data_IF_616045007541
#
_entry.id   IF_616045007541
#
_cell.length_a   1.000
_cell.length_b   1.000
_cell.length_c   1.000
_cell.angle_alpha   90.00
_cell.angle_beta   90.00
_cell.angle_gamma   90.00
#
_symmetry.space_group_name_H-M   'P 1'
#
loop_
_entity.id
_entity.type
_entity.pdbx_description
1 polymer ?
#
# COMPACT_ATOMS: atom_id res chain seq x y z
N UNK A 1 69.24 34.64 -4.71
CA UNK A 1 70.55 34.81 -4.37
C UNK A 1 70.85 36.23 -5.32
N UNK A 2 70.82 37.24 -4.99
CA UNK A 2 70.40 38.25 -5.07
C UNK A 2 71.51 39.06 -6.21
N UNK A 3 71.19 39.11 -7.45
CA UNK A 3 72.21 39.58 -8.64
C UNK A 3 72.15 41.15 -8.23
N UNK A 4 73.23 41.50 -7.98
CA UNK A 4 73.80 42.78 -7.85
C UNK A 4 73.50 43.51 -9.58
N UNK A 5 72.59 44.38 -10.16
CA UNK A 5 72.14 45.15 -10.71
C UNK A 5 73.99 45.89 -11.18
N UNK A 6 74.70 45.53 -12.15
CA UNK A 6 75.91 46.29 -12.07
C UNK A 6 76.21 47.53 -12.03
N UNK A 7 76.77 48.96 -11.67
CA UNK A 7 76.54 50.30 -11.30
C UNK A 7 76.40 51.21 -12.26
N UNK A 8 74.92 51.90 -12.29
CA UNK A 8 74.41 52.43 -12.85
C UNK A 8 75.25 53.93 -12.94
N UNK A 9 76.35 53.91 -12.87
CA UNK A 9 77.45 55.02 -12.48
C UNK A 9 78.77 55.04 -13.32
N UNK A 10 78.74 54.80 -14.68
CA UNK A 10 79.97 54.82 -15.05
C UNK A 10 79.50 56.50 -15.66
N UNK A 11 80.28 57.92 -14.75
CA UNK A 11 80.38 58.55 -15.40
C UNK A 11 79.92 59.27 -16.15
N UNK A 12 78.91 59.91 -16.09
CA UNK A 12 78.16 61.16 -16.87
C UNK A 12 79.22 62.60 -17.07
N UNK A 13 80.06 62.05 -17.91
CA UNK A 13 80.83 62.92 -18.24
C UNK A 13 79.90 64.36 -19.02
N UNK A 14 79.78 65.66 -18.22
CA UNK A 14 79.06 66.26 -19.13
C UNK A 14 78.69 66.50 -20.03
N UNK A 15 78.00 66.06 -21.23
CA UNK A 15 78.31 66.10 -22.66
C UNK A 15 77.52 67.23 -23.05
N UNK A 16 77.80 67.97 -23.86
CA UNK A 16 77.88 69.46 -24.52
C UNK A 16 76.31 69.51 -25.10
N UNK A 17 75.77 67.90 -25.42
CA UNK A 17 74.51 67.92 -25.70
C UNK A 17 73.25 67.61 -24.90
N UNK A 18 72.38 68.64 -25.17
CA UNK A 18 71.23 68.14 -24.37
C UNK A 18 70.05 67.32 -25.11
N UNK A 19 70.57 65.68 -24.67
CA UNK A 19 69.79 64.71 -25.23
C UNK A 19 68.32 64.31 -24.27
N UNK A 20 68.14 65.21 -23.51
CA UNK A 20 67.21 65.39 -22.90
C UNK A 20 65.64 66.21 -24.11
N UNK A 21 66.13 67.18 -24.77
CA UNK A 21 65.51 67.86 -26.09
C UNK A 21 65.34 66.87 -27.49
N UNK A 22 66.22 65.80 -27.07
CA UNK A 22 65.90 65.17 -28.42
C UNK A 22 65.17 63.61 -28.41
N UNK A 23 65.22 63.34 -27.11
CA UNK A 23 64.48 62.06 -26.38
C UNK A 23 63.35 62.60 -25.95
N UNK A 24 62.75 64.10 -25.67
CA UNK A 24 60.97 64.29 -25.94
C UNK A 24 60.03 63.48 -26.89
N UNK A 25 59.00 63.49 -26.32
CA UNK A 25 57.96 62.30 -27.18
C UNK A 25 57.50 63.74 -28.12
N UNK A 26 57.88 64.77 -28.12
CA UNK A 26 57.14 66.31 -28.72
C UNK A 26 58.07 66.93 -29.91
N UNK A 27 59.26 65.76 -29.77
CA UNK A 27 60.36 66.66 -30.39
C UNK A 27 60.50 66.66 -31.80
N UNK A 28 60.40 67.82 -33.00
CA UNK A 28 60.08 67.91 -33.67
C UNK A 28 61.46 68.62 -34.81
N UNK A 29 61.77 67.89 -35.37
CA UNK A 29 63.08 68.35 -36.20
C UNK A 29 63.25 69.70 -36.68
N UNK A 30 62.03 69.75 -37.46
CA UNK A 30 61.55 71.37 -38.06
C UNK A 30 61.28 72.60 -37.18
N UNK A 31 60.81 72.21 -36.51
CA UNK A 31 61.26 73.65 -35.35
C UNK A 31 62.39 74.28 -34.47
N UNK A 32 62.94 72.64 -34.38
CA UNK A 32 64.23 72.65 -33.99
C UNK A 32 65.35 73.64 -34.77
N UNK A 33 65.39 73.12 -35.85
CA UNK A 33 66.51 73.50 -37.17
C UNK A 33 65.77 75.39 -36.96
N UNK A 34 64.50 75.63 -36.77
CA UNK A 34 64.10 77.40 -36.94
C UNK A 34 64.64 77.67 -35.65
N UNK A 35 64.54 76.97 -34.32
CA UNK A 35 65.27 77.78 -33.26
C UNK A 35 66.34 77.76 -33.57
N UNK A 36 67.46 76.92 -34.26
CA UNK A 36 68.91 77.31 -34.25
C UNK A 36 69.20 78.26 -35.22
N UNK A 37 68.40 78.25 -36.38
CA UNK A 37 68.46 79.51 -37.67
C UNK A 37 68.57 80.79 -36.87
N UNK A 38 67.36 80.99 -36.24
CA UNK A 38 66.94 82.01 -35.12
C UNK A 38 68.28 82.15 -33.98
N UNK A 39 68.42 81.39 -33.64
CA UNK A 39 69.59 81.58 -32.46
C UNK A 39 70.78 82.04 -32.78
N UNK A 40 71.26 81.70 -34.54
CA UNK A 40 72.87 82.08 -34.62
C UNK A 40 72.78 83.09 -35.98
N UNK A 41 71.48 83.63 -36.19
CA UNK A 41 71.38 84.79 -36.89
C UNK A 41 70.91 86.07 -36.07
N UNK A 42 71.41 87.24 -36.48
CA UNK A 42 70.39 88.45 -36.29
C UNK A 42 69.36 88.94 -37.62
N UNK A 43 68.37 89.58 -37.60
CA UNK A 43 67.39 90.13 -38.37
C UNK A 43 68.17 91.45 -39.37
N UNK A 44 69.05 91.84 -38.99
CA UNK A 44 69.94 92.86 -40.24
C UNK A 44 70.45 91.83 -40.99
N UNK A 45 70.99 91.04 -40.57
CA UNK A 45 72.63 89.83 -41.55
C UNK A 45 71.71 89.48 -43.33
N UNK A 46 72.48 90.26 -43.82
CA UNK A 46 71.64 89.83 -45.53
C UNK A 46 73.49 89.22 -45.72
N UNK A 47 73.85 88.42 -46.90
CA UNK A 47 72.98 87.15 -46.20
C UNK A 47 72.98 86.21 -45.00
N UNK A 48 71.80 85.43 -44.78
CA UNK A 48 71.46 84.54 -44.04
C UNK A 48 72.91 83.42 -43.82
N UNK A 49 73.54 83.23 -42.85
CA UNK A 49 74.52 82.25 -42.59
C UNK A 49 73.71 81.26 -42.30
N UNK A 50 73.67 80.29 -43.14
CA UNK A 50 72.91 78.62 -42.96
C UNK A 50 74.63 77.80 -42.45
N UNK A 51 75.63 78.20 -42.70
CA UNK A 51 76.94 77.44 -42.72
C UNK A 51 77.19 77.33 -41.01
N UNK A 52 76.77 77.65 -40.26
CA UNK A 52 76.98 77.82 -38.65
C UNK A 52 75.86 77.18 -38.22
N UNK A 53 74.60 77.03 -38.73
CA UNK A 53 73.37 76.01 -37.58
C UNK A 53 73.99 74.76 -38.23
N UNK A 54 74.10 74.69 -39.69
CA UNK A 54 74.45 73.25 -39.73
C UNK A 54 75.40 72.32 -39.71
N UNK A 55 76.76 73.44 -39.41
CA UNK A 55 77.84 72.73 -38.82
C UNK A 55 77.55 72.36 -37.14
N UNK A 56 77.11 73.28 -36.63
CA UNK A 56 76.24 72.53 -34.64
C UNK A 56 75.44 71.29 -35.48
N UNK A 57 74.63 71.27 -36.32
CA UNK A 57 73.77 69.96 -35.87
C UNK A 57 74.88 69.20 -36.67
N UNK A 58 75.45 69.24 -37.95
CA UNK A 58 76.44 67.84 -37.99
C UNK A 58 76.92 67.54 -37.09
N UNK A 59 78.12 68.36 -36.43
CA UNK A 59 78.84 68.00 -34.97
C UNK A 59 78.19 67.40 -34.38
N UNK A 60 76.76 67.58 -33.36
CA UNK A 60 76.14 66.97 -32.47
C UNK A 60 75.66 65.83 -33.45
N UNK A 61 75.26 65.28 -34.00
CA UNK A 61 74.62 64.62 -35.07
C UNK A 61 75.72 63.24 -34.94
N UNK A 62 77.41 63.49 -35.31
CA UNK A 62 78.45 62.92 -35.60
C UNK A 62 78.68 62.44 -33.86
N UNK A 63 78.84 63.14 -32.80
CA UNK A 63 79.06 63.18 -31.50
C UNK A 63 78.04 61.92 -31.29
N UNK A 64 76.92 61.87 -31.06
CA UNK A 64 75.59 61.06 -31.41
C UNK A 64 75.76 59.70 -31.83
N UNK A 65 76.07 59.85 -33.06
CA UNK A 65 76.74 58.69 -33.95
C UNK A 65 77.66 58.29 -33.29
N UNK A 66 78.73 58.76 -33.21
CA UNK A 66 80.26 58.11 -32.30
C UNK A 66 79.31 57.47 -31.22
N UNK A 67 78.66 58.59 -29.92
CA UNK A 67 78.70 57.75 -28.92
C UNK A 67 77.63 56.80 -28.80
N UNK A 68 76.56 56.32 -29.49
CA UNK A 68 75.60 55.35 -30.27
C UNK A 68 76.78 54.45 -30.63
N UNK A 69 77.93 54.58 -31.61
CA UNK A 69 78.63 53.15 -31.63
C UNK A 69 79.63 52.82 -30.73
N UNK A 70 79.92 53.86 -29.82
CA UNK A 70 80.90 53.65 -28.64
C UNK A 70 80.24 52.43 -27.54
N UNK A 71 78.86 53.23 -27.35
CA UNK A 71 78.09 51.97 -26.38
C UNK A 71 77.61 50.91 -26.64
N UNK A 72 77.05 50.94 -28.10
CA UNK A 72 77.17 49.43 -28.69
C UNK A 72 78.16 49.05 -28.42
N UNK A 73 79.42 49.14 -29.33
CA UNK A 73 80.55 48.08 -29.63
C UNK A 73 81.16 47.91 -28.02
N UNK A 74 80.85 48.98 -27.06
CA UNK A 74 81.21 48.52 -25.28
C UNK A 74 80.09 47.73 -24.98
N UNK A 75 79.14 47.79 -25.28
CA UNK A 75 77.75 46.81 -25.22
C UNK A 75 77.18 45.78 -25.88
N UNK A 76 77.92 45.79 -26.66
CA UNK A 76 77.61 44.77 -27.54
C UNK A 76 77.21 42.96 -27.27
N UNK A 77 78.23 42.73 -26.26
CA UNK A 77 78.37 41.73 -25.71
C UNK A 77 77.53 41.62 -24.05
N UNK A 78 77.39 42.10 -23.52
CA UNK A 78 76.43 42.73 -22.84
C UNK A 78 75.24 42.41 -23.44
N UNK A 79 74.02 43.14 -24.57
CA UNK A 79 73.49 43.54 -25.17
C UNK A 79 73.12 41.45 -25.83
N UNK A 80 73.79 41.42 -26.79
CA UNK A 80 73.94 39.66 -26.88
C UNK A 80 73.90 38.76 -26.06
N UNK A 81 74.91 39.04 -24.65
CA UNK A 81 74.40 37.80 -23.48
C UNK A 81 72.82 38.10 -22.87
N UNK A 82 72.59 39.26 -22.39
CA UNK A 82 70.89 39.31 -22.58
C UNK A 82 69.71 38.86 -22.89
N UNK A 83 70.07 38.97 -24.30
CA UNK A 83 69.13 38.40 -25.58
C UNK A 83 69.09 37.12 -26.03
N UNK A 84 70.44 36.57 -25.30
CA UNK A 84 70.62 35.33 -25.66
C UNK A 84 70.37 34.33 -24.45
N UNK A 85 70.47 35.32 -23.26
CA UNK A 85 70.17 34.31 -22.12
C UNK A 85 68.53 34.66 -21.96
N UNK A 86 67.69 35.59 -22.42
CA UNK A 86 66.32 35.77 -22.36
C UNK A 86 66.01 34.83 -22.98
N UNK A 87 66.47 34.41 -24.70
CA UNK A 87 65.65 33.11 -25.50
C UNK A 87 65.88 32.11 -24.96
N UNK A 88 66.93 31.79 -24.09
CA UNK A 88 67.83 30.76 -23.41
C UNK A 88 66.47 30.01 -22.62
N UNK A 89 66.10 31.56 -21.79
CA UNK A 89 65.21 31.05 -20.75
C UNK A 89 64.05 31.21 -20.80
N UNK A 90 63.44 31.67 -22.28
CA UNK A 90 61.96 31.36 -22.77
C UNK A 90 62.14 29.68 -23.92
N UNK A 91 62.85 29.81 -24.05
CA UNK A 91 62.88 28.55 -25.08
C UNK A 91 62.87 27.05 -23.57
N UNK A 92 63.35 27.31 -22.72
CA UNK A 92 63.31 26.54 -21.53
C UNK A 92 61.95 26.35 -20.77
N UNK A 93 61.60 27.54 -20.61
CA UNK A 93 59.98 27.64 -19.74
C UNK A 93 59.41 26.98 -21.27
N UNK A 94 59.04 26.99 -22.37
CA UNK A 94 58.32 26.52 -23.35
C UNK A 94 58.42 25.35 -23.07
N UNK A 95 59.98 24.63 -23.61
CA UNK A 95 60.28 23.23 -23.21
C UNK A 95 59.38 22.45 -22.36
N UNK A 96 59.59 23.11 -21.02
CA UNK A 96 58.98 23.16 -19.61
C UNK A 96 57.58 22.95 -19.69
N UNK A 97 56.59 23.85 -20.25
CA UNK A 97 55.41 24.06 -19.90
C UNK A 97 54.57 22.68 -21.12
N UNK A 98 55.62 22.80 -22.27
CA UNK A 98 54.81 21.42 -23.54
C UNK A 98 55.14 20.54 -22.32
N UNK A 99 56.08 20.05 -21.93
CA UNK A 99 56.12 18.92 -21.35
C UNK A 99 55.16 18.73 -20.22
N UNK A 100 55.03 19.76 -19.50
CA UNK A 100 53.35 19.28 -18.50
C UNK A 100 52.39 19.32 -19.36
N UNK A 101 52.15 19.90 -20.50
CA UNK A 101 50.90 19.72 -20.80
C UNK A 101 50.58 18.40 -22.17
N UNK A 102 51.78 18.13 -22.27
CA UNK A 102 51.81 16.90 -22.73
C UNK A 102 51.48 15.42 -21.51
N UNK A 103 52.18 15.94 -20.23
CA UNK A 103 51.79 14.99 -19.21
C UNK A 103 50.33 15.35 -18.51
N UNK A 104 49.70 16.34 -18.42
CA UNK A 104 48.62 16.78 -18.80
C UNK A 104 47.12 15.98 -19.66
N UNK A 105 47.87 16.04 -21.10
CA UNK A 105 46.61 15.55 -21.79
C UNK A 105 46.75 14.00 -21.66
N UNK A 106 48.01 13.46 -21.39
CA UNK A 106 48.01 12.25 -21.44
C UNK A 106 47.34 11.78 -19.95
N UNK A 107 47.29 12.41 -19.05
CA UNK A 107 46.66 11.87 -17.55
C UNK A 107 45.25 12.28 -18.15
N UNK A 108 44.91 12.78 -18.69
CA UNK A 108 43.11 13.55 -19.02
C UNK A 108 42.63 12.27 -19.93
N UNK A 109 43.62 11.82 -20.82
CA UNK A 109 42.99 10.82 -21.89
C UNK A 109 43.22 9.06 -21.11
N UNK A 110 44.44 9.07 -20.07
CA UNK A 110 43.98 7.92 -19.33
C UNK A 110 42.60 8.18 -17.99
N UNK A 111 42.39 8.92 -17.81
CA UNK A 111 40.63 8.89 -16.73
C UNK A 111 39.32 8.93 -17.53
N UNK A 112 40.10 9.43 -18.68
CA UNK A 112 38.78 9.23 -19.72
C UNK A 112 38.30 7.52 -20.04
N UNK A 113 39.74 7.11 -20.21
CA UNK A 113 39.53 5.61 -20.70
C UNK A 113 39.28 5.06 -19.51
N UNK A 114 40.20 5.38 -18.22
CA UNK A 114 39.34 4.65 -17.10
C UNK A 114 38.69 4.97 -16.35
N UNK A 115 38.10 5.78 -16.08
CA UNK A 115 36.93 6.30 -15.47
C UNK A 115 35.32 6.48 -16.38
N UNK A 116 35.60 7.60 -17.11
CA UNK A 116 34.43 7.73 -17.95
C UNK A 116 33.92 6.26 -18.77
N UNK A 117 34.70 5.69 -19.69
CA UNK A 117 34.67 4.60 -20.40
C UNK A 117 34.27 3.15 -19.15
N UNK A 118 34.76 3.12 -17.94
CA UNK A 118 33.98 2.08 -17.50
C UNK A 118 33.22 2.07 -16.47
N UNK A 119 32.79 3.65 -16.42
CA UNK A 119 31.86 4.09 -15.69
C UNK A 119 30.13 3.67 -16.65
N UNK A 120 30.85 4.33 -18.21
CA UNK A 120 29.88 3.83 -19.14
C UNK A 120 28.95 2.15 -19.07
N UNK A 121 30.02 1.28 -19.30
CA UNK A 121 30.23 -0.09 -18.82
C UNK A 121 29.62 -0.14 -17.49
N UNK A 122 30.09 0.16 -16.69
CA UNK A 122 29.43 -0.15 -15.01
C UNK A 122 27.42 0.58 -15.04
N UNK A 123 27.18 1.55 -15.83
CA UNK A 123 25.93 2.03 -16.15
C UNK A 123 24.92 0.95 -16.93
N UNK A 124 25.96 0.51 -17.87
CA UNK A 124 25.11 -0.55 -18.72
C UNK A 124 24.56 -1.83 -17.95
N UNK A 125 25.84 -2.28 -16.94
CA UNK A 125 25.55 -3.50 -16.21
C UNK A 125 24.88 -3.10 -15.14
N UNK A 126 24.77 -1.84 -14.87
CA UNK A 126 23.64 -1.69 -13.39
C UNK A 126 22.21 -1.68 -14.24
N UNK A 127 21.62 -1.39 -15.75
CA UNK A 127 20.75 -1.32 -15.63
C UNK A 127 20.11 -3.00 -16.63
N UNK A 128 21.27 -3.29 -16.84
CA UNK A 128 20.80 -5.05 -17.06
C UNK A 128 20.09 -5.70 -15.59
N UNK A 129 20.90 -5.44 -14.39
CA UNK A 129 20.79 -5.73 -12.92
C UNK A 129 19.62 -5.53 -12.30
N UNK A 130 19.11 -4.24 -13.13
CA UNK A 130 17.85 -3.19 -12.38
C UNK A 130 16.71 -4.63 -13.02
N UNK A 131 16.90 -4.84 -14.19
CA UNK A 131 15.84 -5.32 -15.58
C UNK A 131 16.09 -7.21 -14.71
N UNK A 132 17.42 -7.58 -14.28
CA UNK A 132 17.30 -8.84 -13.53
C UNK A 132 16.57 -9.01 -12.23
N UNK A 133 16.44 -7.86 -11.57
CA UNK A 133 15.88 -7.45 -10.47
C UNK A 133 14.39 -7.49 -10.23
N UNK A 134 13.88 -6.58 -11.22
CA UNK A 134 12.78 -6.78 -11.59
C UNK A 134 11.61 -8.18 -12.15
N UNK A 135 12.85 -8.88 -13.07
CA UNK A 135 12.36 -10.04 -13.32
C UNK A 135 12.50 -11.34 -12.17
N UNK A 136 13.31 -11.02 -10.99
CA UNK A 136 13.41 -11.89 -10.58
C UNK A 136 12.16 -11.37 -9.19
N UNK A 137 11.94 -10.15 -8.85
CA UNK A 137 10.95 -10.11 -8.26
C UNK A 137 9.35 -10.56 -8.77
N UNK A 138 9.27 -10.13 -9.54
CA UNK A 138 8.13 -10.47 -10.26
C UNK A 138 8.01 -11.90 -10.38
N UNK A 139 9.12 -12.74 -11.06
CA UNK A 139 9.10 -14.22 -10.64
C UNK A 139 8.67 -14.80 -9.49
N UNK A 140 9.65 -14.66 -8.30
CA UNK A 140 9.40 -14.80 -6.88
C UNK A 140 7.73 -14.44 -6.24
N UNK A 141 7.47 -13.43 -6.62
CA UNK A 141 5.84 -13.04 -6.34
C UNK A 141 4.98 -13.98 -7.34
N UNK A 142 4.95 -13.71 -8.64
CA UNK A 142 3.91 -15.38 -9.48
C UNK A 142 4.22 -16.16 -8.99
N UNK A 143 5.47 -16.67 -8.45
CA UNK A 143 5.62 -18.51 -7.83
C UNK A 143 5.22 -18.31 -6.60
N UNK A 144 5.09 -17.88 -5.55
CA UNK A 144 4.42 -17.24 -3.92
C UNK A 144 2.65 -17.45 -4.50
N UNK A 145 2.12 -17.01 -5.51
CA UNK A 145 0.89 -16.96 -5.68
C UNK A 145 0.83 -18.41 -6.38
N UNK A 146 1.44 -18.84 -7.21
CA UNK A 146 0.89 -20.35 -8.19
C UNK A 146 1.38 -21.13 -6.89
N UNK A 147 2.09 -21.12 -6.24
CA UNK A 147 2.35 -22.03 -4.83
C UNK A 147 1.04 -22.08 -3.79
N UNK A 148 0.51 -20.53 -3.64
CA UNK A 148 -0.16 -20.36 -2.59
C UNK A 148 -1.78 -21.11 -3.55
N UNK A 149 -2.16 -20.60 -4.99
CA UNK A 149 -2.96 -21.19 -5.81
C UNK A 149 -3.05 -22.89 -5.73
N UNK A 150 -1.98 -23.69 -6.06
CA UNK A 150 -1.89 -24.94 -5.75
C UNK A 150 -2.51 -25.83 -4.37
N UNK A 151 -1.67 -24.97 -3.47
CA UNK A 151 -1.88 -25.56 -2.20
C UNK A 151 -3.87 -25.07 -2.05
N UNK A 152 -4.39 -24.19 -2.57
CA UNK A 152 -5.98 -24.01 -2.31
C UNK A 152 -6.35 -24.94 -3.24
N UNK A 153 -6.04 -25.22 -4.48
CA UNK A 153 -6.76 -26.31 -5.41
C UNK A 153 -6.38 -27.64 -4.05
N UNK A 154 -5.44 -28.10 -4.19
CA UNK A 154 -5.45 -29.27 -2.77
C UNK A 154 -5.94 -29.61 -1.59
N UNK A 155 -6.49 -28.09 -0.73
CA UNK A 155 -7.44 -27.96 0.52
C UNK A 155 -8.68 -28.07 -0.16
N UNK A 156 -8.82 -27.71 -1.35
CA UNK A 156 -10.21 -27.70 -1.78
C UNK A 156 -10.35 -28.89 -2.50
N UNK A 157 -9.51 -29.73 -2.86
CA UNK A 157 -9.88 -31.40 -3.52
C UNK A 157 -10.34 -32.29 -2.21
N UNK A 158 -9.57 -31.82 -0.55
CA UNK A 158 -9.70 -32.68 0.26
C UNK A 158 -11.61 -32.49 0.72
N UNK A 159 -12.02 -31.20 0.49
CA UNK A 159 -13.56 -30.89 0.66
C UNK A 159 -14.54 -31.35 -0.30
N UNK A 160 -14.11 -32.35 -1.26
CA UNK A 160 -14.51 -32.93 -2.27
C UNK A 160 -14.57 -34.64 -2.38
N UNK A 161 -13.62 -34.84 -1.20
CA UNK A 161 -13.31 -36.23 -1.58
C UNK A 161 -14.04 -37.56 -1.03
N UNK A 162 -14.65 -38.15 -1.28
CA UNK A 162 -15.62 -38.99 -1.11
C UNK A 162 -14.47 -40.59 -0.30
N UNK A 163 -13.36 -39.92 0.10
CA UNK A 163 -12.25 -41.12 0.19
C UNK A 163 -12.15 -41.40 1.96
N UNK A 164 -12.71 -40.56 2.52
CA UNK A 164 -13.01 -41.04 4.49
C UNK A 164 -14.54 -40.20 4.24
N UNK A 165 -15.24 -40.92 5.09
CA UNK A 165 -16.31 -40.60 5.23
C UNK A 165 -16.39 -39.21 6.24
N UNK A 166 -15.55 -38.89 6.15
CA UNK A 166 -15.46 -37.50 7.42
C UNK A 166 -15.34 -36.27 6.24
N UNK A 167 -15.88 -35.64 5.55
CA UNK A 167 -15.81 -34.45 4.96
C UNK A 167 -14.92 -33.66 6.62
N UNK A 168 -13.46 -33.09 5.98
CA UNK A 168 -12.68 -32.15 7.27
C UNK A 168 -13.29 -30.73 6.61
N UNK A 169 -14.13 -30.28 7.56
CA UNK A 169 -14.82 -29.45 7.61
C UNK A 169 -13.26 -27.88 7.98
N UNK A 170 -12.42 -28.52 8.64
CA UNK A 170 -10.88 -27.78 9.01
C UNK A 170 -10.34 -27.32 7.68
N UNK A 171 -10.74 -28.11 6.74
CA UNK A 171 -10.49 -27.44 5.39
C UNK A 171 -11.02 -26.44 4.71
N UNK A 172 -12.17 -26.04 4.86
CA UNK A 172 -12.75 -24.78 4.91
C UNK A 172 -12.04 -23.71 5.44
N UNK A 173 -11.63 -23.18 6.84
CA UNK A 173 -10.89 -22.85 7.28
C UNK A 173 -9.23 -22.45 6.75
N UNK A 174 -8.66 -23.81 6.23
CA UNK A 174 -7.65 -23.76 5.67
C UNK A 174 -7.46 -23.03 4.23
N UNK A 175 -8.11 -23.22 3.42
CA UNK A 175 -9.16 -22.46 2.44
C UNK A 175 -9.40 -21.27 2.46
N UNK A 176 -9.76 -21.16 3.46
CA UNK A 176 -10.13 -19.27 3.99
C UNK A 176 -8.85 -18.70 4.15
N UNK A 177 -8.34 -18.85 5.04
CA UNK A 177 -6.67 -18.76 5.08
C UNK A 177 -6.32 -18.22 3.93
N UNK A 178 -5.89 -19.40 2.77
CA UNK A 178 -4.96 -19.36 2.14
C UNK A 178 -5.64 -18.60 0.39
N UNK A 179 -7.03 -18.55 0.97
CA UNK A 179 -7.74 -17.00 -0.02
C UNK A 179 -7.51 -15.71 0.65
N UNK A 180 -7.33 -15.54 1.72
CA UNK A 180 -7.00 -13.92 2.30
C UNK A 180 -5.21 -14.19 2.55
N UNK A 181 -4.25 -14.89 2.14
CA UNK A 181 -3.26 -14.76 1.60
C UNK A 181 -3.04 -14.39 0.39
N UNK A 182 -3.44 -14.82 -0.40
CA UNK A 182 -3.46 -14.25 -1.85
C UNK A 182 -3.99 -13.47 -2.15
N UNK A 183 -5.05 -13.37 -1.06
CA UNK A 183 -5.52 -11.84 -1.35
C UNK A 183 -4.86 -10.52 -0.70
N UNK A 184 -3.53 -10.98 -0.19
CA UNK A 184 -2.80 -10.08 0.40
C UNK A 184 -1.44 -9.52 0.02
N UNK A 185 -1.18 -10.96 -0.98
CA UNK A 185 -0.20 -10.74 -2.26
C UNK A 185 -1.10 -9.82 -3.08
N UNK A 186 -2.51 -9.87 -3.80
CA UNK A 186 -2.53 -9.26 -4.85
C UNK A 186 -2.89 -8.19 -4.67
N UNK A 187 -3.47 -7.71 -3.27
CA UNK A 187 -3.75 -6.69 -2.97
C UNK A 187 -2.91 -5.18 -2.93
N UNK A 188 -1.47 -5.76 -2.04
CA UNK A 188 -0.40 -5.07 -1.47
C UNK A 188 0.22 -4.34 -3.04
N UNK A 189 -0.20 -3.43 -3.62
CA UNK A 189 0.03 -2.89 -5.12
C UNK A 189 0.84 -1.63 -4.80
N UNK A 190 1.60 -1.33 -4.08
CA UNK A 190 2.38 -0.19 -3.74
C UNK A 190 3.18 -0.24 -4.30
N UNK A 191 4.20 0.56 -4.64
CA UNK A 191 5.43 0.75 -5.40
C UNK A 191 6.97 0.21 -4.11
N UNK A 192 7.27 -1.09 -4.39
CA UNK A 192 8.14 -2.08 -3.59
C UNK A 192 7.08 -3.35 -2.86
N UNK A 193 6.67 -3.18 -3.40
CA UNK A 193 5.30 -4.12 -2.54
C UNK A 193 5.49 -5.62 -3.79
N UNK A 194 5.48 -6.64 -3.21
CA UNK A 194 5.08 -7.54 -4.08
C UNK A 194 4.19 -7.65 -4.93
N UNK A 195 3.08 -7.05 -4.46
CA UNK A 195 2.02 -7.23 -5.85
C UNK A 195 2.31 -6.33 -7.21
N UNK A 196 3.15 -5.59 -6.84
CA UNK A 196 3.30 -4.64 -7.89
C UNK A 196 3.80 -5.04 -9.10
N UNK A 197 2.74 -4.93 -10.35
CA UNK A 197 3.01 -5.43 -11.35
C UNK A 197 2.59 -7.13 -11.72
N UNK A 198 1.84 -7.67 -10.89
CA UNK A 198 1.36 -9.06 -11.29
C UNK A 198 0.02 -8.94 -11.53
N UNK A 199 -0.47 -7.88 -11.69
CA UNK A 199 -1.83 -7.59 -12.79
C UNK A 199 -1.49 -7.27 -13.79
N UNK A 200 -0.62 -7.16 -14.29
CA UNK A 200 0.00 -7.13 -15.84
C UNK A 200 -0.03 -8.83 -16.42
N UNK A 201 0.42 -9.74 -15.28
CA UNK A 201 1.06 -10.76 -16.10
C UNK A 201 -0.60 -11.46 -15.87
N UNK A 202 -0.58 -12.34 -17.51
CA UNK A 202 -1.46 -12.94 -18.06
C UNK A 202 -1.67 -14.36 -17.02
N UNK A 203 -0.73 -14.80 -16.52
CA UNK A 203 -0.81 -16.60 -15.62
C UNK A 203 -1.36 -16.15 -14.23
N UNK A 204 -1.52 -15.02 -13.62
CA UNK A 204 -2.11 -14.67 -12.59
C UNK A 204 -3.58 -13.91 -12.43
N UNK A 205 -3.85 -13.21 -13.80
CA UNK A 205 -5.09 -12.91 -14.06
C UNK A 205 -5.81 -14.64 -14.51
N UNK A 206 -5.44 -15.12 -15.38
CA UNK A 206 -6.01 -16.53 -15.28
C UNK A 206 -6.00 -17.88 -14.06
N UNK A 207 -5.16 -17.45 -13.02
CA UNK A 207 -5.12 -18.07 -11.52
C UNK A 207 -6.23 -17.04 -10.66
N UNK A 208 -6.75 -16.01 -11.58
CA UNK A 208 -7.74 -15.11 -10.30
C UNK A 208 -9.25 -16.04 -10.79
N UNK A 209 -9.13 -16.00 -11.91
CA UNK A 209 -10.46 -16.00 -12.89
C UNK A 209 -10.69 -17.57 -12.81
N UNK A 210 -9.83 -18.61 -13.03
CA UNK A 210 -9.94 -19.71 -13.06
C UNK A 210 -9.85 -20.84 -11.73
N UNK A 211 -9.35 -20.07 -10.76
CA UNK A 211 -9.36 -20.66 -9.60
C UNK A 211 -8.94 -20.43 -8.38
N UNK A 212 -9.30 -18.67 -7.97
CA UNK A 212 -9.35 -17.91 -6.41
C UNK A 212 -10.72 -18.05 -6.61
N UNK A 213 -11.52 -16.82 -7.64
CA UNK A 213 -12.86 -16.64 -8.06
C UNK A 213 -14.21 -17.93 -7.95
N UNK A 214 -13.36 -18.88 -8.45
CA UNK A 214 -14.57 -20.00 -8.14
C UNK A 214 -14.71 -20.82 -7.05
N UNK A 215 -13.48 -20.99 -6.55
CA UNK A 215 -13.51 -21.63 -5.66
C UNK A 215 -13.60 -20.83 -4.51
N UNK A 216 -13.31 -19.40 -4.63
CA UNK A 216 -13.84 -18.80 -3.16
C UNK A 216 -15.46 -18.62 -3.15
N UNK A 217 -16.07 -18.43 -4.53
CA UNK A 217 -17.45 -18.84 -4.84
C UNK A 217 -17.99 -19.62 -3.94
N UNK A 218 -17.18 -21.04 -4.30
CA UNK A 218 -18.08 -22.46 -4.31
C UNK A 218 -17.63 -22.33 -2.50
N UNK A 219 -16.77 -21.83 -1.84
CA UNK A 219 -16.63 -22.17 -0.16
C UNK A 219 -18.04 -21.39 0.47
N UNK A 220 -18.06 -19.82 0.00
CA UNK A 220 -19.55 -19.45 0.23
C UNK A 220 -20.24 -20.14 0.47
N UNK A 221 -20.48 -20.55 -0.87
CA UNK A 221 -21.86 -21.54 -1.05
C UNK A 221 -22.02 -22.67 -0.54
N UNK A 222 -21.01 -23.30 -0.16
CA UNK A 222 -20.87 -24.18 0.56
C UNK A 222 -20.93 -24.14 2.54
N UNK A 223 -20.37 -22.94 3.02
CA UNK A 223 -20.67 -22.78 4.25
C UNK A 223 -22.16 -21.76 5.03
N UNK A 224 -22.47 -21.36 3.14
CA UNK A 224 -24.08 -20.87 3.33
C UNK A 224 -24.95 -21.99 3.45
N UNK A 225 -24.70 -22.95 2.86
CA UNK A 225 -25.63 -24.45 2.97
C UNK A 225 -25.48 -25.17 4.52
N UNK A 226 -24.47 -25.42 4.68
CA UNK A 226 -23.79 -26.00 5.89
C UNK A 226 -24.45 -25.30 6.87
N UNK A 227 -24.29 -23.65 6.90
CA UNK A 227 -25.80 -22.91 8.11
C UNK A 227 -26.86 -23.26 8.07
N UNK A 228 -27.33 -23.65 6.37
CA UNK A 228 -28.94 -23.40 6.49
C UNK A 228 -29.38 -24.96 6.39
N UNK A 229 -28.62 -25.79 6.74
CA UNK A 229 -29.16 -27.11 6.61
C UNK A 229 -28.74 -27.61 8.81
N UNK A 230 -28.31 -26.29 9.07
CA UNK A 230 -28.10 -27.14 10.19
C UNK A 230 -29.72 -27.59 11.42
N UNK A 231 -29.12 -28.49 11.73
CA UNK A 231 -30.49 -28.98 12.76
C UNK A 231 -29.86 -29.77 13.48
N UNK A 232 -30.33 -30.06 15.07
CA UNK A 232 -29.82 -30.68 15.99
C UNK A 232 -31.15 -31.95 16.37
N UNK A 233 -31.68 -32.61 15.76
CA UNK A 233 -32.70 -33.89 15.84
C UNK A 233 -32.45 -34.25 17.47
N UNK A 234 -33.47 -34.33 18.27
CA UNK A 234 -33.61 -34.49 19.77
C UNK A 234 -32.84 -36.06 19.87
N UNK A 235 -32.71 -36.98 19.18
CA UNK A 235 -32.34 -38.19 19.56
C UNK A 235 -30.76 -38.21 18.94
N UNK A 236 -30.31 -37.23 18.86
CA UNK A 236 -28.73 -37.04 17.91
C UNK A 236 -27.54 -37.54 19.40
N UNK A 237 -26.83 -38.48 19.07
CA UNK A 237 -25.45 -38.95 19.99
C UNK A 237 -24.37 -37.62 20.43
N UNK A 238 -23.96 -37.56 21.38
CA UNK A 238 -22.70 -36.57 21.82
C UNK A 238 -21.74 -36.35 19.92
N UNK A 239 -21.27 -37.81 20.17
CA UNK A 239 -20.17 -37.33 18.82
C UNK A 239 -20.90 -36.30 17.48
N UNK A 240 -22.17 -36.81 17.36
CA UNK A 240 -22.78 -36.41 16.36
C UNK A 240 -23.01 -34.58 16.60
N UNK A 241 -23.57 -34.73 17.48
CA UNK A 241 -23.38 -32.90 18.14
C UNK A 241 -22.55 -31.96 18.17
N UNK A 242 -21.16 -32.74 18.34
CA UNK A 242 -19.97 -32.02 18.51
C UNK A 242 -19.66 -32.02 16.82
N UNK A 243 -20.26 -32.87 15.80
CA UNK A 243 -19.62 -33.15 14.88
C UNK A 243 -20.49 -31.55 14.14
N UNK A 244 -22.45 -32.37 14.45
CA UNK A 244 -22.63 -30.91 13.31
C UNK A 244 -22.27 -29.34 14.55
N UNK A 245 -21.54 -29.08 15.69
CA UNK A 245 -20.97 -27.56 16.32
C UNK A 245 -19.77 -27.74 14.94
N UNK A 246 -19.05 -28.71 15.15
CA UNK A 246 -17.38 -28.46 14.59
C UNK A 246 -17.97 -28.00 12.97
N UNK A 247 -18.68 -28.50 12.46
CA UNK A 247 -19.24 -27.97 11.17
C UNK A 247 -19.45 -26.58 11.15
N UNK A 248 -20.48 -25.89 11.81
CA UNK A 248 -21.02 -24.89 11.80
C UNK A 248 -20.22 -23.95 12.51
N UNK A 249 -18.83 -24.08 13.11
CA UNK A 249 -17.68 -23.21 13.18
C UNK A 249 -17.29 -23.04 12.68
N UNK A 250 -16.73 -24.06 11.70
CA UNK A 250 -15.88 -23.91 10.74
C UNK A 250 -16.64 -23.13 9.51
N UNK A 251 -17.59 -23.37 8.79
CA UNK A 251 -18.61 -23.04 8.48
C UNK A 251 -18.60 -21.36 8.79
N UNK A 252 -19.08 -20.93 10.10
CA UNK A 252 -19.32 -19.48 10.76
C UNK A 252 -17.81 -18.53 10.19
N UNK A 253 -16.71 -19.72 10.70
CA UNK A 253 -15.16 -19.32 10.75
C UNK A 253 -15.15 -18.98 9.30
N UNK A 254 -15.21 -19.74 8.39
CA UNK A 254 -14.83 -19.47 6.89
C UNK A 254 -15.60 -18.13 6.25
N UNK A 255 -17.15 -17.51 6.59
CA UNK A 255 -17.87 -16.50 6.02
C UNK A 255 -17.60 -15.43 6.84
N UNK A 256 -17.11 -15.91 7.82
CA UNK A 256 -16.29 -14.54 8.98
C UNK A 256 -15.45 -13.72 7.99
N UNK A 257 -13.85 -14.71 7.61
CA UNK A 257 -13.20 -14.83 6.84
C UNK A 257 -13.24 -13.86 5.92
N UNK A 258 -14.24 -14.74 4.95
CA UNK A 258 -14.08 -14.24 3.58
C UNK A 258 -15.04 -13.06 3.35
N UNK A 259 -15.28 -12.46 4.28
CA UNK A 259 -16.45 -11.35 4.47
C UNK A 259 -15.21 -10.24 3.42
N UNK A 260 -16.10 -9.33 3.06
CA UNK A 260 -15.44 -8.70 2.41
C UNK A 260 -14.45 -7.21 3.46
N UNK A 261 -13.47 -7.11 3.05
CA UNK A 261 -12.83 -6.47 3.83
C UNK A 261 -11.54 -5.25 2.98
N UNK A 262 -11.98 -5.67 1.83
CA UNK A 262 -11.19 -4.48 0.97
C UNK A 262 -11.56 -2.65 1.87
N UNK A 263 -10.93 -2.11 1.90
CA UNK A 263 -11.01 -0.55 1.71
C UNK A 263 -11.81 -0.16 3.11
N UNK A 264 -12.00 -1.39 3.76
CA UNK A 264 -12.39 -0.75 5.28
C UNK A 264 -12.04 -0.45 6.38
N UNK A 265 -11.86 0.76 6.79
CA UNK A 265 -11.35 0.93 8.56
C UNK A 265 -11.84 -0.24 9.64
N UNK A 266 -10.53 -0.74 9.96
CA UNK A 266 -11.20 -1.43 11.24
C UNK A 266 -12.14 -1.58 12.01
N UNK A 267 -12.58 -0.11 12.51
CA UNK A 267 -13.67 0.15 13.44
C UNK A 267 -14.84 -0.07 13.06
N UNK A 268 -15.14 -0.36 11.66
CA UNK A 268 -16.40 0.08 10.39
C UNK A 268 -16.83 -1.19 10.20
N UNK A 269 -15.88 -2.44 10.22
CA UNK A 269 -15.86 -3.91 9.43
C UNK A 269 -17.03 -5.14 9.92
N UNK A 270 -17.85 -4.90 9.40
CA UNK A 270 -19.02 -6.18 10.08
C UNK A 270 -18.82 -7.25 9.18
N UNK A 271 -18.79 -8.26 9.57
CA UNK A 271 -18.88 -9.47 8.61
C UNK A 271 -20.60 -9.99 8.25
N UNK A 272 -20.80 -8.80 6.83
CA UNK A 272 -22.06 -9.24 5.51
C UNK A 272 -22.44 -10.66 5.43
N UNK A 273 -21.84 -11.49 4.70
CA UNK A 273 -21.68 -12.95 4.64
C UNK A 273 -22.03 -13.55 5.65
N UNK A 274 -21.60 -13.51 6.80
CA UNK A 274 -22.09 -14.70 7.91
C UNK A 274 -23.49 -13.90 8.40
N UNK A 275 -23.65 -12.65 8.61
CA UNK A 275 -24.64 -11.88 9.33
C UNK A 275 -25.86 -12.29 8.49
N UNK A 276 -25.98 -12.03 6.58
CA UNK A 276 -26.80 -12.32 5.73
C UNK A 276 -26.95 -13.97 5.72
N UNK A 277 -26.14 -14.88 6.29
CA UNK A 277 -26.40 -16.19 6.18
C UNK A 277 -27.41 -16.40 7.45
N UNK A 278 -26.96 -16.20 8.82
CA UNK A 278 -27.52 -16.24 9.75
C UNK A 278 -29.21 -15.65 9.91
N UNK A 279 -28.95 -14.56 9.08
CA UNK A 279 -30.25 -13.61 9.06
C UNK A 279 -31.22 -14.44 8.36
N UNK A 280 -30.75 -15.17 7.09
CA UNK A 280 -31.43 -16.12 6.30
C UNK A 280 -32.24 -17.26 6.96
N UNK A 281 -31.09 -18.24 7.83
CA UNK A 281 -31.44 -19.14 8.63
C UNK A 281 -32.95 -18.54 9.43
N UNK A 282 -32.49 -17.96 10.66
CA UNK A 282 -33.79 -17.03 10.92
C UNK A 282 -34.91 -16.84 10.50
N UNK A 283 -34.99 -16.10 9.83
CA UNK A 283 -36.26 -15.97 8.84
C UNK A 283 -37.07 -16.99 8.12
N UNK A 284 -35.89 -18.04 7.74
CA UNK A 284 -36.70 -19.08 6.99
C UNK A 284 -37.27 -20.00 8.06
N UNK A 285 -36.61 -20.67 8.89
CA UNK A 285 -37.23 -21.45 10.28
C UNK A 285 -38.41 -20.34 10.79
N UNK A 286 -38.28 -19.23 10.73
CA UNK A 286 -39.72 -18.36 11.30
C UNK A 286 -40.33 -18.36 10.31
N UNK A 287 -40.47 -18.27 9.01
CA UNK A 287 -41.26 -18.36 7.74
C UNK A 287 -41.91 -19.51 7.71
N UNK A 288 -40.96 -21.22 7.81
CA UNK A 288 -41.83 -22.09 8.10
C UNK A 288 -42.30 -22.41 8.95
N UNK A 289 -42.39 -22.42 10.09
CA UNK A 289 -43.01 -22.34 11.70
C UNK A 289 -44.03 -21.57 11.76
N UNK A 290 -44.09 -20.42 11.09
CA UNK A 290 -45.84 -19.80 10.67
C UNK A 290 -46.15 -20.23 9.79
N UNK A 291 -45.85 -20.82 9.06
CA UNK A 291 -46.60 -21.21 7.56
C UNK A 291 -47.34 -22.92 8.26
N UNK A 292 -46.32 -23.62 8.66
CA UNK A 292 -47.29 -25.27 9.57
C UNK A 292 -48.13 -24.71 10.38
N UNK A 293 -47.94 -23.71 11.59
CA UNK A 293 -48.66 -23.33 12.52
C UNK A 293 -50.18 -22.93 12.08
N UNK A 294 -50.15 -21.75 10.71
CA UNK A 294 -51.26 -21.25 10.55
C UNK A 294 -52.08 -22.07 9.55
N UNK A 295 -51.37 -23.21 8.82
CA UNK A 295 -52.52 -24.44 8.86
C UNK A 295 -52.72 -25.29 9.28
N UNK A 296 -52.07 -25.56 10.74
CA UNK A 296 -52.54 -26.35 11.57
C UNK A 296 -53.52 -25.80 12.23
N UNK A 297 -53.97 -24.32 12.85
CA UNK A 297 -55.14 -23.75 13.51
C UNK A 297 -56.10 -24.10 12.14
N UNK A 298 -55.83 -24.14 11.10
CA UNK A 298 -56.75 -24.49 10.23
C UNK A 298 -57.56 -26.32 10.13
N UNK A 299 -56.78 -26.69 10.61
CA UNK A 299 -56.60 -28.35 10.39
C UNK A 299 -56.19 -29.05 12.01
N UNK A 300 -57.32 -29.04 13.05
CA UNK A 300 -57.00 -29.21 14.32
C UNK A 300 -55.69 -30.72 14.56
N UNK A 301 -56.02 -31.80 14.01
CA UNK A 301 -55.94 -32.95 13.61
C UNK A 301 -54.18 -32.99 13.43
N UNK A 302 -53.57 -31.86 12.84
CA UNK A 302 -52.15 -31.76 12.38
C UNK A 302 -51.71 -30.55 13.43
N UNK A 303 -51.63 -29.97 14.46
CA UNK A 303 -51.25 -29.53 15.61
C UNK A 303 -50.36 -29.75 16.23
N UNK A 304 -50.36 -30.80 17.14
CA UNK A 304 -49.66 -31.56 17.64
C UNK A 304 -48.30 -32.16 17.02
N UNK A 305 -48.44 -32.50 15.25
CA UNK A 305 -47.23 -32.14 14.53
C UNK A 305 -46.25 -31.12 14.10
N UNK A 306 -47.10 -29.80 13.75
CA UNK A 306 -47.04 -29.20 13.49
C UNK A 306 -46.05 -27.94 14.89
N UNK A 307 -46.53 -28.13 15.66
CA UNK A 307 -45.85 -27.78 16.97
C UNK A 307 -44.53 -28.34 17.18
N UNK A 308 -44.78 -29.65 17.31
CA UNK A 308 -43.22 -30.85 17.46
C UNK A 308 -42.24 -29.88 16.16
N UNK A 309 -42.62 -29.62 15.28
CA UNK A 309 -41.50 -29.10 14.59
C UNK A 309 -41.73 -27.68 14.15
N UNK A 310 -42.31 -26.95 15.01
CA UNK A 310 -42.33 -25.31 16.02
C UNK A 310 -41.32 -25.26 16.87
N UNK A 311 -41.14 -26.31 17.91
CA UNK A 311 -40.46 -26.87 18.73
C UNK A 311 -39.03 -26.75 18.55
N UNK A 312 -38.61 -28.13 17.50
CA UNK A 312 -37.64 -28.38 17.00
C UNK A 312 -36.76 -27.00 16.46
N UNK A 313 -37.59 -26.19 15.41
CA UNK A 313 -37.25 -25.14 15.00
C UNK A 313 -36.13 -24.10 16.51
N UNK A 314 -37.33 -23.86 16.94
CA UNK A 314 -36.75 -22.89 18.54
C UNK A 314 -36.09 -23.45 18.89
N UNK A 315 -35.65 -24.67 18.99
CA UNK A 315 -34.39 -25.85 19.77
C UNK A 315 -33.17 -25.80 19.01
N UNK A 316 -33.05 -25.61 17.74
CA UNK A 316 -32.25 -25.27 16.63
C UNK A 316 -31.53 -23.91 16.57
N UNK A 317 -32.54 -22.85 17.11
CA UNK A 317 -32.17 -21.40 17.31
C UNK A 317 -31.51 -21.40 18.34
N UNK A 318 -32.39 -21.73 19.64
CA UNK A 318 -31.32 -22.17 20.87
C UNK A 318 -30.48 -22.64 20.35
N UNK A 319 -30.09 -23.99 19.85
CA UNK A 319 -28.69 -24.39 20.08
C UNK A 319 -27.47 -23.49 19.08
N UNK A 320 -27.87 -22.78 18.17
CA UNK A 320 -27.12 -21.68 17.15
C UNK A 320 -26.68 -20.71 18.22
N UNK A 321 -27.66 -20.09 19.03
CA UNK A 321 -27.14 -18.90 19.61
C UNK A 321 -26.37 -19.71 20.79
N UNK A 322 -26.18 -20.63 21.64
CA UNK A 322 -25.37 -21.28 22.80
C UNK A 322 -24.17 -21.47 21.90
N UNK A 323 -24.02 -22.15 20.17
CA UNK A 323 -22.66 -22.19 19.75
C UNK A 323 -22.03 -20.83 19.47
N UNK A 324 -22.90 -19.59 19.10
CA UNK A 324 -22.51 -18.29 18.71
C UNK A 324 -21.74 -17.81 19.73
N UNK A 325 -22.27 -18.23 21.45
CA UNK A 325 -21.80 -17.61 22.88
C UNK A 325 -20.63 -18.38 22.87
N UNK A 326 -20.31 -19.47 22.62
CA UNK A 326 -19.17 -20.36 22.83
C UNK A 326 -17.83 -20.52 21.49
N UNK A 327 -18.20 -19.75 20.71
CA UNK A 327 -17.55 -19.27 19.68
C UNK A 327 -16.39 -18.39 19.71
N UNK A 328 -15.29 -17.83 19.89
CA UNK A 328 -14.78 -16.83 20.14
C UNK A 328 -14.30 -16.16 18.68
N UNK A 329 -14.34 -14.86 18.30
CA UNK A 329 -14.11 -14.29 17.40
C UNK A 329 -12.73 -14.86 16.98
N UNK A 330 -12.78 -15.65 15.47
CA UNK A 330 -11.43 -15.94 15.04
C UNK A 330 -10.65 -14.31 14.46
N UNK A 331 -9.27 -14.59 14.69
CA UNK A 331 -8.56 -13.35 14.40
C UNK A 331 -8.37 -13.25 13.20
N UNK A 332 -8.86 -11.86 12.52
CA UNK A 332 -8.53 -11.85 10.69
C UNK A 332 -7.64 -11.34 10.62
N UNK A 333 -6.38 -12.05 9.73
CA UNK A 333 -5.25 -11.39 9.07
C UNK A 333 -5.49 -10.00 9.01
N UNK A 334 -6.02 -9.16 8.41
CA UNK A 334 -5.99 -8.23 7.95
C UNK A 334 -6.37 -7.18 9.15
N UNK A 335 -6.92 -7.68 9.93
CA UNK A 335 -7.58 -7.28 11.36
C UNK A 335 -7.21 -8.11 12.56
N UNK A 336 -5.87 -7.24 13.02
CA UNK A 336 -5.00 -8.09 14.16
C UNK A 336 -6.05 -7.30 14.96
N UNK A 337 -6.22 -8.09 16.10
CA UNK A 337 -7.10 -7.80 17.42
C UNK A 337 -6.61 -6.39 18.34
N UNK A 338 -7.56 -5.57 18.19
CA UNK A 338 -6.85 -4.63 19.54
C UNK A 338 -6.70 -5.05 20.50
N UNK A 339 -5.46 -5.36 21.30
CA UNK A 339 -4.66 -6.20 22.62
C UNK A 339 -5.96 -5.45 23.45
N UNK A 340 -6.87 -4.60 23.49
CA UNK A 340 -7.60 -4.20 24.85
C UNK A 340 -8.74 -3.66 24.52
N UNK A 341 -9.96 -3.93 23.38
CA UNK A 341 -11.00 -3.70 23.47
C UNK A 341 -11.96 -5.09 23.63
N UNK A 342 -13.13 -4.88 24.50
CA UNK A 342 -13.99 -5.64 24.71
C UNK A 342 -14.65 -6.91 23.28
N UNK A 343 -13.88 -7.76 22.82
CA UNK A 343 -14.16 -8.43 21.58
C UNK A 343 -16.31 -8.83 22.09
N UNK A 344 -16.43 -8.39 21.06
CA UNK A 344 -18.04 -8.35 20.94
C UNK A 344 -18.11 -9.82 20.45
N UNK A 345 -18.83 -10.31 21.18
CA UNK A 345 -19.14 -12.04 20.62
C UNK A 345 -20.20 -11.98 19.26
N UNK A 346 -19.47 -13.04 18.35
CA UNK A 346 -20.40 -13.31 17.55
C UNK A 346 -22.31 -13.12 17.58
N UNK A 347 -22.25 -12.71 18.91
CA UNK A 347 -23.60 -12.72 19.60
C UNK A 347 -24.18 -11.74 19.48
N UNK A 348 -23.17 -10.50 20.07
CA UNK A 348 -23.70 -9.73 20.14
C UNK A 348 -23.80 -8.88 19.07
N UNK A 349 -22.73 -8.77 17.72
CA UNK A 349 -22.82 -8.68 16.50
C UNK A 349 -24.31 -8.91 15.91
N UNK A 350 -24.84 -9.74 16.28
CA UNK A 350 -26.60 -10.26 16.00
C UNK A 350 -27.25 -10.03 15.92
N UNK A 351 -27.10 -9.55 17.95
CA UNK A 351 -28.18 -9.26 18.24
C UNK A 351 -28.65 -7.88 18.26
N UNK A 352 -26.84 -7.34 17.93
CA UNK A 352 -27.70 -5.65 17.70
C UNK A 352 -28.31 -5.62 16.21
N UNK A 353 -27.75 -6.39 15.54
CA UNK A 353 -28.35 -6.76 14.21
C UNK A 353 -29.96 -6.32 14.13
N UNK A 354 -30.39 -7.67 15.06
CA UNK A 354 -32.02 -7.72 15.38
C UNK A 354 -32.51 -6.90 16.35
N UNK A 355 -31.63 -5.70 17.13
CA UNK A 355 -32.15 -5.02 18.25
C UNK A 355 -32.81 -5.64 19.40
N UNK A 356 -32.64 -7.09 19.26
CA UNK A 356 -33.32 -7.80 20.62
C UNK A 356 -32.05 -8.67 21.57
N UNK A 357 -32.12 -8.97 22.63
CA UNK A 357 -31.61 -9.60 23.69
C UNK A 357 -31.42 -10.92 23.51
N UNK A 358 -32.65 -11.71 23.31
CA UNK A 358 -32.12 -13.33 22.44
C UNK A 358 -33.00 -13.42 21.42
N UNK A 359 -32.22 -14.62 20.72
CA UNK A 359 -32.73 -15.49 19.41
C UNK A 359 -34.31 -15.18 19.61
N UNK A 360 -34.17 -16.25 21.04
CA UNK A 360 -35.87 -17.17 21.10
C UNK A 360 -36.06 -16.01 20.88
N UNK A 361 -36.53 -14.96 21.91
CA UNK A 361 -37.29 -14.01 21.99
C UNK A 361 -37.92 -13.68 21.02
N UNK A 362 -37.04 -13.18 20.22
CA UNK A 362 -36.92 -12.57 19.08
C UNK A 362 -37.97 -13.86 17.67
N UNK A 363 -37.65 -14.54 17.75
CA UNK A 363 -38.26 -15.90 17.29
C UNK A 363 -40.16 -16.15 17.82
N UNK A 364 -40.26 -16.02 18.89
CA UNK A 364 -41.83 -16.41 19.25
C UNK A 364 -42.32 -14.93 19.07
N UNK A 365 -41.84 -13.52 19.54
CA UNK A 365 -42.50 -12.62 19.44
C UNK A 365 -42.95 -11.78 17.94
N UNK A 366 -41.77 -12.50 16.92
CA UNK A 366 -42.25 -12.60 15.33
C UNK A 366 -43.11 -13.66 14.97
N UNK A 367 -43.20 -14.37 15.74
CA UNK A 367 -44.39 -15.52 15.41
C UNK A 367 -45.56 -15.01 15.71
N UNK A 368 -45.96 -14.53 16.91
CA UNK A 368 -47.10 -14.22 17.70
C UNK A 368 -47.64 -13.40 16.55
N UNK A 369 -47.09 -12.23 16.24
CA UNK A 369 -47.42 -10.99 15.09
C UNK A 369 -47.89 -11.57 14.06
N UNK A 370 -47.36 -12.60 13.64
CA UNK A 370 -48.01 -13.15 12.15
C UNK A 370 -49.10 -13.80 12.00
N UNK A 371 -48.91 -14.78 13.23
CA UNK A 371 -50.23 -15.38 13.88
C UNK A 371 -51.51 -14.77 14.02
N UNK A 372 -51.52 -13.64 14.65
CA UNK A 372 -52.40 -13.02 15.36
C UNK A 372 -53.38 -12.74 14.47
N UNK A 373 -52.46 -11.90 12.91
CA UNK A 373 -53.38 -11.43 11.76
C UNK A 373 -53.85 -12.79 11.44
N UNK A 374 -53.88 -13.52 10.98
CA UNK A 374 -54.40 -15.19 11.04
C UNK A 374 -55.37 -15.76 11.69
N UNK A 375 -54.96 -15.42 12.57
CA UNK A 375 -56.06 -16.39 14.13
C UNK A 375 -57.05 -15.32 13.43
N UNK A 376 -56.85 -14.39 13.60
CA UNK A 376 -57.89 -12.90 13.64
C UNK A 376 -59.02 -13.10 12.24
N UNK A 377 -58.46 -13.05 11.27
CA UNK A 377 -58.96 -13.56 9.75
C UNK A 377 -60.01 -14.89 9.75
N UNK A 378 -59.72 -15.95 10.11
CA UNK A 378 -59.97 -17.59 10.72
C UNK A 378 -61.33 -16.75 11.96
N UNK A 379 -61.12 -16.26 12.58
CA UNK A 379 -62.28 -15.98 13.59
C UNK A 379 -63.35 -14.65 13.25
N UNK A 380 -62.77 -14.12 11.92
CA UNK A 380 -63.87 -13.25 11.47
C UNK A 380 -64.58 -14.00 10.14
N UNK A 381 -63.77 -14.80 9.57
CA UNK A 381 -64.44 -15.39 8.37
C UNK A 381 -65.96 -16.14 8.96
N UNK A 382 -65.23 -16.63 10.04
CA UNK A 382 -66.43 -17.85 10.58
C UNK A 382 -66.60 -19.00 9.92
N UNK A 383 -67.40 -20.00 10.43
CA UNK A 383 -67.44 -21.31 9.88
C UNK A 383 -67.27 -22.39 10.89
N UNK A 384 -66.91 -23.58 10.34
CA UNK A 384 -66.70 -24.38 11.30
C UNK A 384 -65.49 -24.64 12.05
N UNK A 385 -64.68 -24.26 11.08
CA UNK A 385 -62.84 -24.32 11.74
C UNK A 385 -62.70 -23.33 13.17
N UNK A 386 -63.82 -22.07 12.79
CA UNK A 386 -63.76 -20.84 13.85
C UNK A 386 -64.33 -21.90 15.26
N UNK A 387 -65.50 -22.43 14.99
CA UNK A 387 -66.37 -22.86 16.09
C UNK A 387 -65.72 -23.84 17.30
N UNK A 388 -64.90 -24.96 16.42
CA UNK A 388 -63.82 -25.97 16.91
C UNK A 388 -62.76 -25.52 17.32
N UNK A 389 -62.07 -24.55 16.92
CA UNK A 389 -61.76 -23.85 17.27
C UNK A 389 -61.58 -23.24 18.76
N UNK A 390 -62.67 -22.31 18.66
CA UNK A 390 -63.74 -21.91 20.08
C UNK A 390 -63.75 -23.10 21.35
N UNK A 391 -64.03 -24.47 20.75
CA UNK A 391 -64.77 -25.12 21.13
C UNK A 391 -63.18 -25.70 22.17
N UNK A 392 -62.07 -26.06 21.84
CA UNK A 392 -60.95 -26.58 22.08
C UNK A 392 -60.01 -25.21 22.28
N UNK A 393 -60.26 -24.26 22.70
CA UNK A 393 -59.66 -23.09 22.97
C UNK A 393 -58.72 -23.37 24.02
N UNK A 394 -58.83 -24.15 25.28
CA UNK A 394 -58.18 -24.40 26.29
C UNK A 394 -57.13 -24.98 25.97
N UNK A 395 -57.38 -26.58 25.09
CA UNK A 395 -56.21 -27.32 24.59
C UNK A 395 -55.05 -27.12 23.61
N UNK A 396 -55.85 -26.06 22.70
CA UNK A 396 -55.12 -25.06 21.42
C UNK A 396 -53.62 -24.20 22.71
N UNK A 397 -54.48 -23.42 23.67
CA UNK A 397 -53.91 -22.67 24.90
C UNK A 397 -52.87 -23.50 25.04
N UNK A 398 -53.19 -25.13 25.72
CA UNK A 398 -51.82 -25.54 27.04
C UNK A 398 -50.96 -26.00 25.59
N UNK A 399 -51.64 -26.79 24.32
CA UNK A 399 -50.46 -27.23 24.08
C UNK A 399 -49.76 -26.34 23.62
N UNK A 400 -49.95 -24.87 23.01
CA UNK A 400 -49.14 -23.76 22.99
C UNK A 400 -47.93 -23.75 23.71
N UNK A 401 -48.57 -23.39 25.26
CA UNK A 401 -47.59 -23.35 26.27
C UNK A 401 -46.82 -24.01 26.51
N UNK A 402 -47.27 -25.43 26.33
CA UNK A 402 -45.94 -26.59 26.53
C UNK A 402 -45.08 -26.34 25.26
N UNK A 403 -45.30 -26.18 23.70
CA UNK A 403 -44.32 -25.55 23.36
C UNK A 403 -43.65 -24.82 22.94
N UNK A 404 -43.95 -23.58 23.98
CA UNK A 404 -42.98 -22.53 24.25
C UNK A 404 -42.44 -22.99 25.12
N UNK A 405 -42.77 -23.58 26.22
CA UNK A 405 -42.05 -24.06 27.66
C UNK A 405 -40.86 -25.38 26.40
N UNK A 406 -40.98 -26.43 25.84
CA UNK A 406 -40.35 -27.16 25.21
C UNK A 406 -39.18 -26.60 24.22
N UNK A 407 -39.94 -25.66 23.56
CA UNK A 407 -39.05 -25.16 22.56
C UNK A 407 -37.49 -23.94 23.41
N UNK A 408 -37.97 -23.41 24.16
CA UNK A 408 -36.75 -22.92 25.46
C UNK A 408 -35.74 -23.71 26.21
N UNK A 409 -36.01 -24.64 26.04
CA UNK A 409 -35.38 -25.90 26.84
C UNK A 409 -34.39 -26.33 25.35
N UNK A 410 -33.10 -25.92 25.65
CA UNK A 410 -31.68 -26.61 24.65
C UNK A 410 -31.77 -27.90 24.93
N UNK A 411 -31.37 -28.40 23.94
CA UNK A 411 -31.42 -29.87 24.32
C UNK A 411 -30.37 -30.41 25.04
N UNK A 412 -30.65 -31.18 25.66
CA UNK A 412 -29.41 -31.78 27.16
C UNK A 412 -28.19 -31.90 26.93
N UNK A 413 -27.60 -32.65 25.49
CA UNK A 413 -26.50 -32.24 25.18
C UNK A 413 -25.62 -31.10 25.33
N UNK A 414 -26.43 -29.49 24.95
CA UNK A 414 -25.16 -28.74 24.82
C UNK A 414 -25.51 -28.11 26.69
N UNK A 415 -26.36 -28.82 27.35
CA UNK A 415 -26.84 -28.10 29.13
C UNK A 415 -25.17 -28.44 29.85
N UNK A 416 -24.89 -27.50 29.75
CA UNK A 416 -23.29 -27.69 30.74
C UNK A 416 -24.33 -27.49 32.56
N UNK A 417 -24.41 -28.44 33.43
CA UNK A 417 -24.20 -28.42 34.86
C UNK A 417 -24.42 -27.72 35.76
N UNK A 418 -25.15 -26.04 34.82
CA UNK A 418 -25.46 -25.34 36.23
C UNK A 418 -26.75 -25.32 36.22
N UNK A 419 -27.07 -25.30 37.56
CA UNK A 419 -28.68 -25.76 38.12
C UNK A 419 -29.48 -24.71 37.00
N UNK A 420 -30.66 -25.68 36.51
CA UNK A 420 -31.75 -24.99 36.09
C UNK A 420 -32.23 -23.77 36.77
N UNK A 421 -32.55 -22.76 36.18
CA UNK A 421 -33.24 -21.25 36.71
C UNK A 421 -34.62 -22.35 36.53
N UNK A 422 -35.84 -22.18 37.26
CA UNK A 422 -37.28 -22.46 36.91
C UNK A 422 -37.21 -21.74 35.61
N UNK A 423 -37.74 -22.63 34.37
CA UNK A 423 -37.53 -22.21 32.62
C UNK A 423 -38.83 -21.82 32.54
N UNK A 424 -40.08 -22.19 33.46
CA UNK A 424 -41.04 -21.24 33.65
C UNK A 424 -41.22 -20.05 33.39
N UNK A 425 -40.45 -19.48 34.68
CA UNK A 425 -40.43 -18.20 35.05
C UNK A 425 -39.61 -17.31 33.93
N UNK A 426 -38.85 -17.69 33.01
CA UNK A 426 -37.81 -17.41 31.99
C UNK A 426 -38.87 -16.74 31.00
N UNK A 427 -39.58 -17.70 30.87
CA UNK A 427 -40.22 -17.73 29.70
C UNK A 427 -41.58 -16.79 29.49
N UNK A 428 -42.40 -16.78 30.95
CA UNK A 428 -43.77 -16.06 30.92
C UNK A 428 -44.43 -15.25 30.19
N UNK A 429 -43.38 -14.36 29.76
CA UNK A 429 -43.32 -13.11 28.94
C UNK A 429 -43.98 -13.55 27.62
N UNK A 430 -42.88 -14.52 26.92
CA UNK A 430 -43.00 -15.22 25.90
C UNK A 430 -44.47 -15.78 25.65
N UNK A 431 -44.61 -16.68 26.45
CA UNK A 431 -46.06 -17.81 26.95
C UNK A 431 -47.17 -16.71 26.66
N UNK A 432 -47.48 -15.76 27.53
CA UNK A 432 -48.07 -14.43 27.17
C UNK A 432 -48.72 -13.61 25.91
N UNK A 433 -47.60 -13.72 25.09
CA UNK A 433 -47.22 -13.27 23.81
C UNK A 433 -47.82 -14.25 22.99
N UNK A 434 -47.43 -15.21 22.64
CA UNK A 434 -47.89 -16.17 21.43
C UNK A 434 -49.33 -16.82 22.26
N UNK A 435 -49.62 -16.89 23.26
CA UNK A 435 -51.42 -17.33 24.03
C UNK A 435 -52.14 -16.43 23.67
N UNK A 436 -52.11 -14.91 23.88
CA UNK A 436 -52.21 -13.65 23.74
C UNK A 436 -52.89 -13.63 22.75
N UNK A 437 -51.92 -13.77 21.44
CA UNK A 437 -52.38 -13.85 20.01
C UNK A 437 -52.99 -14.97 19.34
N UNK A 438 -53.31 -15.97 20.26
CA UNK A 438 -54.24 -17.08 19.29
C UNK A 438 -55.43 -16.78 20.26
N UNK A 439 -55.51 -16.72 21.68
CA UNK A 439 -56.46 -16.75 22.53
C UNK A 439 -57.20 -15.83 22.83
N UNK A 440 -56.33 -14.32 22.50
CA UNK A 440 -57.70 -12.75 22.58
C UNK A 440 -58.55 -12.41 20.79
N UNK A 441 -57.89 -13.23 20.11
CA UNK A 441 -58.48 -13.22 18.45
C UNK A 441 -59.83 -14.51 18.53
N UNK A 442 -59.53 -15.53 19.35
CA UNK A 442 -60.69 -16.26 18.77
C UNK A 442 -61.83 -16.15 19.92
N UNK A 443 -62.09 -15.27 20.99
CA UNK A 443 -62.99 -14.90 22.21
C UNK A 443 -63.38 -13.64 21.80
N UNK A 444 -63.11 -12.56 20.44
CA UNK A 444 -63.97 -11.63 20.46
C UNK A 444 -64.93 -12.09 19.06
#
# INVERSE_FOLDING_TARGET
MATTLPDAQAIEEPSYIDYETFLSPNFAPASFANSLVLATNNPDDSPLDLATPLSRVLFDAQEIDSHIDLLTTRSAVPLLQYTQSQTQASKAIVAQLDAQIASLNDSYKQLEKEVIDKHAEAEEIRQVALRLWETLRLGRAMGRCLQLGRQLQVQFSELGGPSTGKTDYGALVRCSYTILSLREVLDSRAPREEGHGLDKLNAIKNLQDTVIVPIERRITEVSERLIREFAIPSSITFAQSEEARSRLTSAMTALYLLSPSMGIQPDKWSPKLLLQALDTYVRSALQGSTASLSRSLGQLPTLDKSLAEVVAHCQNIASLELILEATETPAHPFFPAPAKKKQHSLTQLLLSRFETSSLISYFWRSMASNISARVQEIASRGGIVARTLRTNKNVVGDAIRQAVVKGGQTPNVFSSGKKKPSVETTWDREIAVMMGSVLNNIGR
#
